data_IF_605441390436
#
_entry.id   IF_605441390436
#
_cell.length_a   1.000
_cell.length_b   1.000
_cell.length_c   1.000
_cell.angle_alpha   90.00
_cell.angle_beta   90.00
_cell.angle_gamma   90.00
#
_symmetry.space_group_name_H-M   'P 1'
#
loop_
_entity.id
_entity.type
_entity.pdbx_description
1 polymer ?
#
# COMPACT_ATOMS: atom_id res chain seq x y z
N UNK A 1 19.40 27.98 -12.04
CA UNK A 1 19.88 27.03 -11.55
C UNK A 1 19.76 26.06 -10.34
N UNK A 2 18.62 25.74 -10.02
CA UNK A 2 18.39 24.76 -8.37
C UNK A 2 17.98 23.78 -9.26
N UNK A 3 18.37 22.38 -9.46
CA UNK A 3 17.49 21.29 -9.95
C UNK A 3 18.13 20.15 -9.52
N UNK A 4 19.28 20.02 -8.44
CA UNK A 4 19.69 19.04 -7.92
C UNK A 4 19.45 18.15 -6.73
N UNK A 5 19.09 19.11 -5.78
CA UNK A 5 19.16 19.61 -4.58
C UNK A 5 17.70 18.75 -4.08
N UNK A 6 16.29 19.17 -5.13
CA UNK A 6 15.39 18.90 -5.31
C UNK A 6 14.79 17.48 -5.31
N UNK A 7 15.94 17.23 -6.43
CA UNK A 7 15.48 15.88 -7.23
C UNK A 7 16.07 14.55 -6.64
N UNK A 8 17.03 15.35 -5.43
CA UNK A 8 17.45 13.95 -4.61
C UNK A 8 16.53 13.65 -2.74
N UNK A 9 16.30 14.81 -2.96
CA UNK A 9 14.93 15.16 -2.06
C UNK A 9 13.57 13.94 -2.17
N UNK A 10 13.40 14.10 -3.81
CA UNK A 10 12.31 13.33 -4.09
C UNK A 10 12.93 11.49 -4.13
N UNK A 11 14.19 10.83 -4.88
CA UNK A 11 14.18 9.59 -4.94
C UNK A 11 14.59 9.15 -3.28
N UNK A 12 14.89 9.56 -2.61
CA UNK A 12 15.33 9.19 -1.17
C UNK A 12 13.70 9.17 -0.21
N UNK A 13 13.07 9.93 -0.72
CA UNK A 13 11.66 10.12 0.05
C UNK A 13 10.92 8.60 -0.55
N UNK A 14 11.12 8.99 -2.51
CA UNK A 14 10.32 7.87 -2.73
C UNK A 14 10.91 6.17 -2.19
N UNK A 15 11.90 6.07 -1.83
CA UNK A 15 12.81 4.98 -1.75
C UNK A 15 12.33 4.67 -0.23
N UNK A 16 11.75 5.77 1.11
CA UNK A 16 11.35 5.48 2.24
C UNK A 16 10.11 5.28 1.99
N UNK A 17 9.29 5.63 0.90
CA UNK A 17 7.68 5.51 1.36
C UNK A 17 7.65 4.11 0.50
N UNK A 18 7.91 3.59 -0.99
CA UNK A 18 8.74 2.28 -1.05
C UNK A 18 8.71 0.85 0.24
N UNK A 19 9.49 1.33 0.89
CA UNK A 19 9.92 0.18 2.32
C UNK A 19 8.94 0.21 3.13
N UNK A 20 8.27 1.89 3.07
CA UNK A 20 6.50 1.73 4.60
C UNK A 20 5.56 0.71 3.48
N UNK A 21 5.67 1.02 2.19
CA UNK A 21 4.36 0.24 1.49
C UNK A 21 4.83 -0.72 1.72
N UNK A 22 6.09 -1.63 1.25
CA UNK A 22 6.63 -3.10 1.35
C UNK A 22 6.44 -3.84 3.05
N UNK A 23 6.42 -3.18 3.72
CA UNK A 23 6.56 -3.67 5.20
C UNK A 23 5.01 -3.51 5.81
N UNK A 24 4.47 -2.63 5.15
CA UNK A 24 2.82 -3.14 5.39
C UNK A 24 2.05 -4.83 5.28
N UNK A 25 2.72 -4.22 3.75
CA UNK A 25 2.10 -5.91 2.79
C UNK A 25 2.54 -6.94 3.15
N UNK A 26 3.68 -7.08 3.89
CA UNK A 26 4.41 -8.16 4.63
C UNK A 26 3.71 -8.15 5.99
N UNK A 27 3.03 -7.17 6.63
CA UNK A 27 2.42 -7.34 8.08
C UNK A 27 1.03 -8.09 7.46
N UNK A 28 0.42 -7.67 5.94
CA UNK A 28 -0.57 -7.72 5.79
C UNK A 28 -0.67 -8.94 5.66
N UNK A 29 0.35 -9.78 5.09
CA UNK A 29 0.98 -11.45 4.69
C UNK A 29 0.34 -11.59 3.31
N UNK A 30 0.79 -10.61 2.02
CA UNK A 30 0.87 -10.43 1.02
C UNK A 30 1.78 -10.82 0.58
N UNK A 31 1.93 -11.96 -0.77
CA UNK A 31 2.85 -12.66 -1.73
C UNK A 31 4.25 -11.83 -1.90
N UNK A 32 4.83 -11.93 -2.52
CA UNK A 32 5.85 -11.22 -3.21
C UNK A 32 5.30 -10.87 -4.86
N UNK A 33 4.35 -11.82 -5.23
CA UNK A 33 3.97 -11.56 -6.28
C UNK A 33 2.40 -10.68 -6.27
N UNK A 34 1.88 -10.72 -5.41
CA UNK A 34 0.85 -9.44 -4.67
C UNK A 34 1.70 -8.13 -4.57
N UNK A 35 2.28 -8.15 -3.78
CA UNK A 35 3.38 -6.82 -3.52
C UNK A 35 3.73 -6.37 -4.50
N UNK A 36 4.98 -6.91 -5.57
CA UNK A 36 5.10 -6.71 -7.14
C UNK A 36 3.98 -5.96 -8.18
N UNK A 37 2.62 -6.49 -7.63
CA UNK A 37 1.80 -6.22 -9.08
C UNK A 37 0.81 -5.35 -8.42
N UNK A 38 0.86 -4.62 -6.78
CA UNK A 38 0.23 -3.75 -6.19
C UNK A 38 0.99 -2.63 -6.37
N UNK A 39 2.41 -2.48 -6.23
CA UNK A 39 3.25 -1.29 -5.93
C UNK A 39 3.30 -1.41 -7.94
N UNK A 40 3.15 -2.43 -8.90
CA UNK A 40 3.84 -2.04 -10.21
C UNK A 40 5.17 -1.68 -10.07
N UNK A 41 5.94 -2.62 -9.14
CA UNK A 41 7.97 -2.77 -8.75
C UNK A 41 8.28 -4.08 -9.66
N UNK A 42 9.60 -4.04 -9.92
CA UNK A 42 10.31 -5.59 -10.09
C UNK A 42 10.63 -6.15 -9.08
N UNK A 43 10.61 -6.91 -9.39
CA UNK A 43 11.16 -8.37 -8.17
C UNK A 43 12.22 -7.69 -7.66
N UNK A 44 13.52 -7.44 -7.78
CA UNK A 44 14.58 -6.98 -7.39
C UNK A 44 13.76 -5.78 -6.73
N UNK A 45 13.39 -4.32 -7.34
CA UNK A 45 13.05 -3.09 -6.28
C UNK A 45 12.14 -3.50 -5.31
N UNK A 46 11.46 -4.51 -4.78
CA UNK A 46 10.30 -5.09 -3.92
C UNK A 46 11.44 -5.53 -2.89
N UNK A 47 12.68 -6.69 -3.11
CA UNK A 47 13.46 -7.72 -2.35
C UNK A 47 14.18 -6.55 -1.72
N UNK A 48 14.71 -5.73 -2.50
CA UNK A 48 15.70 -4.29 -2.39
C UNK A 48 14.87 -3.70 -1.06
N UNK A 49 13.74 -3.41 -1.34
CA UNK A 49 13.08 -2.39 -0.49
C UNK A 49 12.62 -3.33 1.26
N UNK A 50 12.01 -4.79 0.56
CA UNK A 50 11.43 -5.63 1.92
C UNK A 50 13.49 -5.63 2.92
N UNK A 51 14.32 -6.04 1.95
CA UNK A 51 15.63 -5.68 2.68
C UNK A 51 15.74 -4.88 3.80
N UNK A 52 15.83 -3.56 3.09
CA UNK A 52 15.84 -2.16 3.73
C UNK A 52 17.08 -1.59 2.68
N UNK A 53 17.48 -1.99 1.79
CA UNK A 53 18.55 -2.02 1.12
C UNK A 53 18.48 -1.14 0.00
N UNK A 54 17.70 -0.59 0.33
CA UNK A 54 16.70 0.80 -0.86
C UNK A 54 17.29 2.09 -0.43
N UNK A 55 18.53 2.93 -0.43
CA UNK A 55 18.75 3.98 -0.43
C UNK A 55 17.56 5.32 -1.37
N UNK A 56 17.80 5.24 -2.30
CA UNK A 56 17.31 5.94 -3.47
C UNK A 56 16.83 5.06 -4.81
N UNK A 57 15.60 5.68 -5.13
CA UNK A 57 14.68 5.00 -6.37
C UNK A 57 13.67 5.35 -7.00
N UNK A 58 14.09 6.16 -8.85
CA UNK A 58 12.67 6.57 -9.34
C UNK A 58 11.85 5.83 -9.56
N UNK A 59 10.48 6.53 -8.89
CA UNK A 59 9.28 6.24 -9.46
C UNK A 59 8.40 7.23 -9.97
N UNK A 60 7.48 6.62 -10.77
CA UNK A 60 6.80 7.26 -11.64
C UNK A 60 5.59 7.69 -10.93
N UNK A 61 4.61 8.79 -11.31
CA UNK A 61 3.56 9.08 -10.57
C UNK A 61 2.33 8.18 -10.36
N UNK A 62 2.35 7.09 -11.15
CA UNK A 62 1.37 5.69 -10.72
C UNK A 62 1.89 4.93 -9.50
N UNK A 63 2.94 4.82 -9.66
CA UNK A 63 3.57 4.23 -8.59
C UNK A 63 3.71 4.87 -7.31
N UNK A 64 4.04 5.92 -7.01
CA UNK A 64 3.72 6.73 -6.15
C UNK A 64 2.30 6.96 -5.56
N UNK A 65 1.35 6.84 -6.70
CA UNK A 65 0.23 6.70 -5.41
C UNK A 65 -0.33 5.68 -5.42
N UNK A 66 0.19 4.24 -5.78
CA UNK A 66 0.02 3.17 -5.39
C UNK A 66 0.39 3.10 -3.71
N UNK A 67 1.96 3.58 -3.86
CA UNK A 67 2.27 4.16 -2.43
C UNK A 67 1.02 5.10 -1.16
N UNK A 68 0.61 5.63 -1.89
CA UNK A 68 0.45 6.58 -0.92
C UNK A 68 -1.48 5.70 -0.48
N UNK A 69 -1.80 5.18 -1.89
CA UNK A 69 -2.84 4.35 -1.52
C UNK A 69 -3.15 3.80 -0.07
N UNK A 70 -1.57 2.50 -0.29
CA UNK A 70 -1.48 1.30 0.92
C UNK A 70 -1.35 2.42 2.07
N UNK A 71 -0.52 3.09 1.85
CA UNK A 71 -0.16 4.23 3.61
C UNK A 71 -1.60 4.33 3.79
N UNK A 72 -2.51 5.54 3.21
CA UNK A 72 -3.69 5.60 3.55
C UNK A 72 -4.63 4.66 4.14
N UNK A 73 -4.57 3.30 3.52
CA UNK A 73 -5.52 2.41 3.88
C UNK A 73 -4.94 1.66 5.01
N UNK A 74 -3.77 1.61 5.63
CA UNK A 74 -3.51 1.41 7.07
C UNK A 74 -3.57 2.51 7.61
N UNK A 75 -3.51 3.86 7.47
CA UNK A 75 -3.64 4.79 8.38
C UNK A 75 -5.57 4.72 8.83
N UNK A 76 -5.87 4.66 8.02
CA UNK A 76 -7.80 4.36 7.82
C UNK A 76 -7.89 3.33 9.43
N UNK A 77 -7.25 2.00 8.77
CA UNK A 77 -7.35 1.12 9.93
C UNK A 77 -6.87 1.49 11.07
N UNK A 78 -6.09 1.78 11.46
CA UNK A 78 -5.55 2.28 12.79
C UNK A 78 -6.18 3.67 13.58
N UNK A 79 -7.05 4.30 12.73
CA UNK A 79 -8.15 4.77 13.23
C UNK A 79 -9.15 4.03 13.75
N UNK A 80 -9.75 2.95 12.77
CA UNK A 80 -11.01 2.12 12.84
C UNK A 80 -10.85 1.46 14.22
N UNK A 81 -9.37 0.93 14.24
CA UNK A 81 -9.28 -0.49 15.38
C UNK A 81 -8.28 0.44 16.23
N UNK A 82 -8.54 -0.05 17.65
CA UNK A 82 -7.09 -0.21 18.62
C UNK A 82 -6.65 -1.74 19.03
N UNK A 83 -7.03 -2.70 18.67
CA UNK A 83 -6.53 -3.95 18.62
C UNK A 83 -5.46 -3.92 17.40
N UNK A 84 -4.33 -3.90 17.58
CA UNK A 84 -3.40 -4.23 16.48
C UNK A 84 -3.46 -5.51 15.23
N UNK A 85 -4.07 -6.33 15.77
CA UNK A 85 -4.39 -7.69 15.20
C UNK A 85 -5.40 -7.56 14.20
N UNK A 86 -6.44 -6.13 14.71
CA UNK A 86 -7.65 -6.07 13.58
C UNK A 86 -7.27 -5.02 12.60
N UNK A 87 -6.31 -4.28 12.87
CA UNK A 87 -4.93 -3.39 12.02
C UNK A 87 -4.44 -4.26 10.81
N UNK A 88 -4.06 -5.47 11.22
CA UNK A 88 -3.09 -5.92 10.09
C UNK A 88 -4.21 -7.12 9.82
N UNK A 89 -4.76 -7.50 10.27
CA UNK A 89 -5.39 -8.50 10.10
C UNK A 89 -7.17 -8.64 8.79
N UNK A 90 -7.31 -7.21 8.99
CA UNK A 90 -8.67 -6.27 8.60
C UNK A 90 -8.49 -7.05 6.78
N UNK A 91 -7.50 -6.45 6.00
CA UNK A 91 -7.36 -6.61 4.41
C UNK A 91 -7.29 -8.13 4.19
N UNK A 92 -7.01 -8.98 4.96
CA UNK A 92 -6.43 -10.43 5.16
C UNK A 92 -8.52 -11.40 5.38
N UNK A 93 -9.44 -10.94 5.76
CA UNK A 93 -10.60 -11.59 6.17
C UNK A 93 -11.36 -10.69 5.49
N UNK A 94 -12.32 -12.20 4.69
CA UNK A 94 -13.59 -12.09 4.03
C UNK A 94 -14.42 -10.77 4.19
N UNK A 95 -14.35 -10.72 3.50
CA UNK A 95 -15.47 -9.41 3.48
C UNK A 95 -16.80 -9.40 2.45
N UNK A 96 -17.52 -9.58 3.24
CA UNK A 96 -19.28 -9.50 2.34
C UNK A 96 -19.62 -8.43 1.67
N UNK A 97 -19.38 -7.01 1.98
CA UNK A 97 -19.89 -6.00 1.10
C UNK A 97 -20.10 -6.36 -0.19
N UNK A 98 -20.77 -5.52 -0.79
CA UNK A 98 -21.23 -5.96 -2.32
C UNK A 98 -20.03 -6.08 -3.81
N UNK A 99 -18.55 -5.16 -2.70
CA UNK A 99 -17.98 -4.80 -3.73
C UNK A 99 -16.36 -5.85 -3.76
N UNK A 100 -16.37 -6.48 -2.10
CA UNK A 100 -15.75 -7.12 -2.46
C UNK A 100 -16.06 -9.03 -2.86
N UNK A 101 -17.58 -9.03 -2.58
CA UNK A 101 -18.29 -9.73 -3.09
C UNK A 101 -17.49 -11.53 -2.27
N UNK A 102 -16.90 -11.60 -0.78
CA UNK A 102 -16.75 -12.27 -0.35
C UNK A 102 -15.27 -12.38 -0.35
N UNK A 103 -14.65 -11.98 -1.15
CA UNK A 103 -12.84 -11.54 -1.01
C UNK A 103 -12.71 -11.01 0.19
N UNK A 104 -11.03 -11.18 0.14
CA UNK A 104 -10.97 -10.26 1.33
C UNK A 104 -10.23 -8.98 0.51
N UNK A 105 -10.06 -7.61 1.06
CA UNK A 105 -9.31 -6.42 0.41
C UNK A 105 -8.02 -6.93 -0.01
N UNK A 106 -7.19 -7.84 0.36
CA UNK A 106 -5.93 -7.97 0.02
C UNK A 106 -6.04 -8.95 -1.38
N UNK A 107 -7.14 -9.33 -1.63
CA UNK A 107 -6.89 -10.44 -3.11
C UNK A 107 -7.75 -9.57 -4.28
N UNK A 108 -8.51 -8.54 -3.35
CA UNK A 108 -8.94 -7.61 -4.89
C UNK A 108 -7.60 -6.78 -5.20
N UNK A 109 -6.64 -6.10 -4.35
CA UNK A 109 -5.67 -5.25 -4.74
C UNK A 109 -4.36 -5.99 -5.29
N UNK A 110 -4.66 -7.35 -4.90
CA UNK A 110 -3.34 -8.27 -5.20
C UNK A 110 -3.41 -8.28 -6.73
N UNK A 111 -4.69 -8.06 -7.75
CA UNK A 111 -4.70 -8.49 -8.96
C UNK A 111 -3.35 -7.49 -9.73
N UNK A 112 -3.26 -6.28 -8.87
CA UNK A 112 -2.20 -5.09 -9.50
C UNK A 112 -3.45 -4.01 -9.95
N UNK A 113 -4.59 -4.19 -10.24
CA UNK A 113 -5.29 -3.01 -10.78
C UNK A 113 -5.78 -2.11 -10.38
N UNK A 114 -5.32 -0.50 -10.90
CA UNK A 114 -5.42 0.70 -9.98
C UNK A 114 -6.53 0.71 -9.62
N UNK A 115 -7.69 0.62 -10.27
CA UNK A 115 -8.88 1.08 -9.88
C UNK A 115 -9.69 0.35 -8.63
N UNK A 116 -9.32 -1.37 -8.96
CA UNK A 116 -8.86 -2.15 -7.54
C UNK A 116 -8.61 -1.58 -5.94
N UNK A 117 -7.31 -1.16 -6.69
CA UNK A 117 -6.69 -0.08 -5.57
C UNK A 117 -7.72 1.08 -4.90
N UNK A 118 -7.59 1.82 -5.71
CA UNK A 118 -8.78 3.22 -5.63
C UNK A 118 -9.70 3.04 -4.83
N UNK A 119 -10.42 1.64 -5.10
CA UNK A 119 -11.86 1.46 -4.74
C UNK A 119 -11.81 0.90 -3.25
N UNK A 120 -10.92 -0.04 -3.24
CA UNK A 120 -10.87 -0.60 -1.76
C UNK A 120 -10.21 0.83 -0.94
N UNK A 121 -9.19 1.59 -1.23
CA UNK A 121 -9.35 2.67 -0.20
C UNK A 121 -10.52 3.57 -0.16
N UNK A 122 -11.25 3.73 -1.07
CA UNK A 122 -12.40 4.96 -0.80
C UNK A 122 -13.16 3.76 -0.02
N UNK A 123 -13.63 2.51 0.33
CA UNK A 123 -14.30 2.05 0.80
C UNK A 123 -13.60 1.67 2.53
N UNK A 124 -12.76 1.40 2.35
CA UNK A 124 -11.92 1.17 4.34
C UNK A 124 -12.05 3.01 4.67
N UNK A 125 -12.20 4.00 3.42
CA UNK A 125 -11.53 5.10 4.28
C UNK A 125 -13.25 6.03 4.87
N UNK A 126 -14.40 5.63 3.80
CA UNK A 126 -15.35 5.43 4.22
C UNK A 126 -15.67 5.25 5.34
N UNK A 127 -15.53 4.24 6.11
CA UNK A 127 -15.63 3.85 7.55
C UNK A 127 -15.70 4.76 8.36
N UNK A 128 -14.32 5.79 8.13
CA UNK A 128 -14.27 7.00 9.06
C UNK A 128 -15.22 7.76 9.49
N UNK A 129 -16.08 7.87 8.23
CA UNK A 129 -17.10 8.89 8.09
C UNK A 129 -18.64 8.49 8.52
N UNK A 130 -18.57 7.13 8.32
CA UNK A 130 -19.60 6.43 8.98
C UNK A 130 -20.00 6.56 10.41
N UNK A 131 -19.26 7.03 11.49
CA UNK A 131 -19.27 6.95 12.68
C UNK A 131 -20.12 7.91 13.43
N UNK A 132 -20.31 8.99 12.82
CA UNK A 132 -21.41 10.08 13.47
C UNK A 132 -22.71 9.89 13.33
#
# INVERSE_FOLDING_TARGET
MQTASNVIQDKAAAAAGLKAAVRILDKWRATGEQGESILRVSHSSYARARRGDLAEIKLDSDQLARISYLLNIHAALRMLFENPDNVYGFVSMANHNPYFNGRTPLEVIGTGDFAALYETFKRIDSLRGAQW
#
